data_IF_752545242953
#
_entry.id   IF_752545242953
#
_cell.length_a   1.000
_cell.length_b   1.000
_cell.length_c   1.000
_cell.angle_alpha   90.00
_cell.angle_beta   90.00
_cell.angle_gamma   90.00
#
_symmetry.space_group_name_H-M   'P 1'
#
loop_
_entity.id
_entity.type
_entity.pdbx_description
1 polymer ?
#
# COMPACT_ATOMS: atom_id res chain seq x y z
N UNK A 1 9.81 2.38 -24.85
CA UNK A 1 9.62 0.97 -24.14
C UNK A 1 9.38 1.76 -22.60
N UNK A 2 8.68 1.44 -21.64
CA UNK A 2 8.50 1.58 -20.43
C UNK A 2 9.13 0.30 -19.61
N UNK A 3 10.19 0.77 -19.39
CA UNK A 3 11.17 -0.14 -18.24
C UNK A 3 10.81 -0.04 -16.84
N UNK A 4 9.65 0.65 -16.28
CA UNK A 4 9.43 1.12 -14.60
C UNK A 4 7.90 0.10 -14.65
N UNK A 5 7.48 -0.41 -15.12
CA UNK A 5 6.11 -1.17 -14.70
C UNK A 5 6.93 -2.42 -14.18
N UNK A 6 6.49 -2.42 -12.79
CA UNK A 6 6.24 -3.62 -12.45
C UNK A 6 4.74 -4.65 -11.85
N UNK A 7 4.81 -5.64 -13.08
CA UNK A 7 2.96 -5.72 -12.57
C UNK A 7 2.56 -5.86 -11.48
N UNK A 8 3.53 -7.15 -10.67
CA UNK A 8 3.64 -7.64 -9.18
C UNK A 8 3.35 -6.11 -8.10
N UNK A 9 3.26 -4.90 -8.61
CA UNK A 9 3.47 -3.70 -7.53
C UNK A 9 2.17 -3.60 -8.20
N UNK A 10 1.50 -3.19 -9.34
CA UNK A 10 0.54 -2.99 -9.90
C UNK A 10 -0.56 -3.61 -9.29
N UNK A 11 -0.51 -5.00 -9.04
CA UNK A 11 -1.44 -5.84 -8.22
C UNK A 11 -1.50 -5.69 -6.76
N UNK A 12 -0.47 -5.54 -6.61
CA UNK A 12 -0.18 -5.51 -4.66
C UNK A 12 0.19 -6.51 -4.33
N UNK A 13 0.93 -7.55 -5.43
CA UNK A 13 1.09 -8.49 -4.65
C UNK A 13 2.66 -9.26 -5.15
N UNK A 14 3.52 -10.41 -4.81
CA UNK A 14 4.74 -10.90 -4.61
C UNK A 14 4.92 -11.47 -5.79
N UNK A 15 6.11 -11.26 -6.17
CA UNK A 15 6.87 -11.92 -7.25
C UNK A 15 6.52 -13.56 -7.09
N UNK A 16 6.44 -13.82 -5.83
CA UNK A 16 6.17 -15.23 -5.93
C UNK A 16 4.73 -15.68 -5.33
N UNK A 17 4.18 -14.53 -5.56
CA UNK A 17 2.30 -15.13 -5.44
C UNK A 17 2.50 -16.31 -6.69
N UNK A 18 1.21 -16.52 -5.51
CA UNK A 18 0.07 -18.11 -6.40
C UNK A 18 -0.66 -17.31 -7.20
N UNK A 19 -1.55 -18.49 -8.28
CA UNK A 19 -2.46 -17.71 -9.39
C UNK A 19 -3.55 -17.45 -8.68
N UNK A 20 -4.12 -17.91 -7.32
CA UNK A 20 -4.77 -17.50 -6.60
C UNK A 20 -5.19 -15.76 -5.98
N UNK A 21 -3.74 -15.77 -6.02
CA UNK A 21 -3.42 -14.51 -4.54
C UNK A 21 -3.63 -13.23 -6.02
N UNK A 22 -2.49 -13.66 -7.10
CA UNK A 22 -2.66 -12.94 -8.44
C UNK A 22 -4.18 -12.47 -8.52
N UNK A 23 -4.85 -13.33 -9.04
CA UNK A 23 -6.54 -12.74 -8.97
C UNK A 23 -7.11 -12.49 -7.95
N UNK A 24 -6.56 -12.62 -7.17
CA UNK A 24 -7.25 -11.51 -5.61
C UNK A 24 -6.63 -10.45 -5.60
N UNK A 25 -5.06 -10.03 -6.02
CA UNK A 25 -4.94 -8.55 -6.26
C UNK A 25 -5.84 -8.35 -7.19
N UNK A 26 -5.83 -8.82 -8.43
CA UNK A 26 -6.74 -7.84 -9.78
C UNK A 26 -7.82 -7.85 -9.37
N UNK A 27 -8.30 -8.42 -8.72
CA UNK A 27 -10.33 -8.35 -8.28
C UNK A 27 -10.42 -7.21 -7.02
N UNK A 28 -9.54 -6.96 -6.21
CA UNK A 28 -9.20 -6.22 -4.97
C UNK A 28 -8.92 -4.62 -5.55
N UNK A 29 -7.63 -4.66 -6.50
CA UNK A 29 -7.40 -3.43 -7.21
C UNK A 29 -8.40 -2.96 -7.75
N UNK A 30 -8.93 -3.91 -8.58
CA UNK A 30 -9.50 -3.54 -10.18
C UNK A 30 -11.31 -2.64 -8.95
N UNK A 31 -11.56 -3.51 -7.99
CA UNK A 31 -12.85 -2.85 -6.94
C UNK A 31 -12.61 -1.85 -6.47
N UNK A 32 -11.31 -1.41 -6.00
CA UNK A 32 -10.39 0.41 -5.82
C UNK A 32 -10.53 1.20 -6.75
N UNK A 33 -10.87 0.90 -7.92
CA UNK A 33 -10.50 1.64 -9.34
C UNK A 33 -11.93 1.50 -10.23
N UNK A 34 -12.72 0.90 -9.69
CA UNK A 34 -14.22 0.77 -10.58
C UNK A 34 -15.05 1.11 -9.60
N UNK A 35 -15.86 1.91 -10.27
CA UNK A 35 -17.10 3.11 -9.94
C UNK A 35 -17.62 3.69 -8.40
N UNK A 36 -17.81 2.34 -7.56
CA UNK A 36 -17.86 2.10 -6.07
C UNK A 36 -17.45 2.08 -4.89
N UNK A 37 -15.99 2.08 -5.51
CA UNK A 37 -15.05 2.16 -4.20
C UNK A 37 -14.75 3.90 -3.71
N UNK A 38 -16.03 3.68 -2.64
CA UNK A 38 -16.12 4.90 -1.73
C UNK A 38 -14.74 5.81 -1.22
N UNK A 39 -13.61 5.56 -1.76
CA UNK A 39 -12.41 6.35 -0.75
C UNK A 39 -10.90 6.88 -1.86
N UNK A 40 -11.47 6.28 -3.03
CA UNK A 40 -10.30 6.77 -3.80
C UNK A 40 -10.77 7.79 -5.38
N UNK A 41 -12.37 7.49 -5.75
CA UNK A 41 -12.89 8.55 -6.74
C UNK A 41 -12.78 10.26 -5.98
N UNK A 42 -12.87 10.43 -4.95
CA UNK A 42 -12.50 11.27 -4.24
C UNK A 42 -10.95 12.32 -4.60
N UNK A 43 -9.79 11.66 -5.15
CA UNK A 43 -8.63 11.73 -5.07
C UNK A 43 -8.19 12.02 -6.13
N UNK A 44 -8.94 11.65 -7.54
CA UNK A 44 -8.18 11.43 -8.98
C UNK A 44 -9.03 11.91 -9.87
N UNK A 45 -8.60 12.47 -11.43
CA UNK A 45 -9.94 12.43 -11.91
C UNK A 45 -10.63 11.06 -12.60
N UNK A 46 -11.53 10.92 -13.59
CA UNK A 46 -11.93 10.04 -14.22
C UNK A 46 -10.44 9.60 -14.82
N UNK A 47 -10.60 10.61 -16.07
CA UNK A 47 -9.46 10.02 -17.09
C UNK A 47 -8.17 9.15 -16.03
N UNK A 48 -7.19 9.84 -14.95
CA UNK A 48 -6.82 8.94 -14.20
C UNK A 48 -7.06 7.18 -13.59
N UNK A 49 -8.41 7.12 -13.31
CA UNK A 49 -8.75 6.04 -12.90
C UNK A 49 -9.33 5.35 -13.96
N UNK A 50 -9.61 5.78 -15.33
CA UNK A 50 -9.54 4.84 -16.42
C UNK A 50 -8.09 4.36 -16.81
N UNK A 51 -7.18 5.15 -16.79
CA UNK A 51 -5.42 4.68 -16.91
C UNK A 51 -5.11 3.72 -16.04
N UNK A 52 -5.28 3.87 -14.76
CA UNK A 52 -4.81 2.70 -13.16
C UNK A 52 -6.05 1.52 -13.69
N UNK A 53 -6.99 1.64 -14.46
CA UNK A 53 -7.80 0.36 -14.99
C UNK A 53 -7.29 -0.29 -15.67
N UNK A 54 -6.77 0.45 -16.81
CA UNK A 54 -6.04 -0.03 -17.79
C UNK A 54 -4.74 -0.92 -17.58
N UNK A 55 -4.28 -0.33 -16.66
CA UNK A 55 -2.80 -0.78 -15.90
C UNK A 55 -3.25 -2.44 -15.20
N UNK A 56 -4.20 -2.25 -14.44
CA UNK A 56 -4.59 -3.45 -13.40
C UNK A 56 -5.21 -4.33 -14.46
N UNK A 57 -5.60 -4.02 -15.63
CA UNK A 57 -5.93 -4.73 -16.84
C UNK A 57 -4.58 -6.23 -17.15
N UNK A 58 -3.97 -4.99 -17.52
CA UNK A 58 -2.86 -4.72 -18.70
C UNK A 58 -1.70 -5.93 -17.56
N UNK A 59 -1.40 -5.79 -15.90
CA UNK A 59 -1.00 -6.92 -15.34
C UNK A 59 -1.43 -7.76 -15.14
N UNK A 60 -3.09 -7.99 -15.28
CA UNK A 60 -3.48 -9.32 -15.06
C UNK A 60 -3.35 -10.35 -16.01
N UNK A 61 -3.47 -9.41 -17.79
CA UNK A 61 -3.40 -10.22 -18.58
C UNK A 61 -2.07 -10.71 -19.06
N UNK A 62 -0.84 -10.43 -18.13
CA UNK A 62 0.56 -10.50 -18.09
C UNK A 62 0.22 -11.75 -17.08
N UNK A 63 0.49 -11.41 -15.93
CA UNK A 63 0.09 -12.13 -14.74
C UNK A 63 -0.11 -13.67 -14.37
N UNK A 64 -1.92 -13.22 -14.77
CA UNK A 64 -3.33 -14.08 -15.03
C UNK A 64 -2.78 -15.89 -15.30
N UNK A 65 -1.70 -15.60 -16.70
CA UNK A 65 -1.65 -16.35 -16.92
C UNK A 65 0.15 -17.22 -17.13
N UNK A 66 0.48 -18.75 -16.46
CA UNK A 66 0.73 -19.10 -16.36
C UNK A 66 2.57 -18.82 -17.11
N UNK A 67 2.15 -18.94 -18.75
CA UNK A 67 3.02 -19.08 -19.78
C UNK A 67 3.77 -17.48 -19.65
N UNK A 68 2.84 -16.68 -19.91
CA UNK A 68 3.31 -15.32 -20.09
C UNK A 68 3.87 -14.32 -18.89
N UNK A 69 3.30 -15.20 -17.90
CA UNK A 69 4.36 -14.75 -16.23
C UNK A 69 5.20 -15.28 -16.44
N UNK A 70 5.64 -16.41 -16.95
CA UNK A 70 7.20 -16.93 -16.90
C UNK A 70 8.01 -16.24 -17.77
N UNK A 71 7.17 -15.98 -19.05
CA UNK A 71 8.32 -14.61 -19.98
C UNK A 71 8.19 -13.78 -19.39
N UNK A 72 7.41 -13.25 -18.27
CA UNK A 72 7.76 -11.82 -18.29
C UNK A 72 8.82 -12.19 -17.06
N UNK A 73 8.76 -12.95 -16.30
CA UNK A 73 9.92 -13.29 -14.76
C UNK A 73 11.08 -13.67 -15.74
N UNK A 74 11.16 -14.18 -16.39
CA UNK A 74 12.46 -14.67 -17.49
C UNK A 74 13.33 -13.28 -18.52
N UNK A 75 12.15 -12.36 -18.80
CA UNK A 75 12.35 -11.33 -19.60
C UNK A 75 13.14 -10.25 -18.26
N UNK A 76 12.79 -10.34 -17.43
CA UNK A 76 13.03 -9.32 -15.88
C UNK A 76 14.21 -9.95 -15.15
N UNK A 77 14.45 -10.85 -14.87
CA UNK A 77 15.67 -11.67 -14.55
C UNK A 77 14.93 -12.08 -13.16
N UNK A 78 13.67 -12.04 -12.79
CA UNK A 78 13.16 -12.38 -11.55
C UNK A 78 13.24 -13.71 -10.93
N UNK A 79 13.61 -14.65 -12.39
CA UNK A 79 14.37 -16.14 -12.28
C UNK A 79 15.39 -16.14 -12.83
N UNK A 80 16.55 -15.88 -11.28
CA UNK A 80 17.93 -15.80 -11.38
C UNK A 80 18.32 -17.08 -10.13
N UNK A 81 17.57 -18.02 -10.49
CA UNK A 81 18.24 -19.52 -9.75
C UNK A 81 18.79 -20.44 -10.63
N UNK A 82 19.37 -20.38 -11.18
CA UNK A 82 20.16 -21.52 -11.66
C UNK A 82 21.58 -21.28 -12.22
N UNK A 83 22.13 -22.04 -11.01
CA UNK A 83 23.34 -22.81 -10.65
C UNK A 83 23.72 -22.78 -9.16
N UNK A 84 23.55 -24.00 -8.89
CA UNK A 84 24.14 -25.14 -9.06
C UNK A 84 23.38 -26.27 -9.06
N UNK A 85 23.57 -27.60 -10.21
CA UNK A 85 23.42 -28.74 -9.88
C UNK A 85 24.08 -30.12 -8.88
N UNK A 86 23.64 -30.71 -8.17
CA UNK A 86 24.01 -32.00 -7.58
C UNK A 86 23.37 -33.17 -7.15
N UNK A 87 22.66 -34.13 -7.56
CA UNK A 87 22.29 -35.55 -6.57
C UNK A 87 22.48 -35.49 -5.32
N UNK A 88 20.73 -35.77 -5.23
CA UNK A 88 20.67 -37.69 -4.82
C UNK A 88 19.78 -38.00 -3.58
N UNK A 89 18.35 -38.39 -4.34
CA UNK A 89 17.66 -39.33 -4.05
C UNK A 89 17.87 -39.89 -2.42
N UNK A 90 16.17 -39.48 -2.17
CA UNK A 90 15.20 -40.84 -1.66
C UNK A 90 14.20 -40.53 -0.49
N UNK A 91 13.15 -40.61 -1.28
CA UNK A 91 12.07 -41.83 -0.77
C UNK A 91 11.52 -41.48 0.77
N UNK A 92 10.47 -41.58 1.01
CA UNK A 92 9.13 -42.55 0.62
C UNK A 92 7.79 -42.00 1.67
N UNK A 93 6.67 -42.67 0.24
CA UNK A 93 5.49 -42.96 0.95
C UNK A 93 4.28 -41.67 1.80
N UNK A 94 3.19 -41.26 1.10
CA UNK A 94 2.30 -42.23 1.69
C UNK A 94 1.45 -41.78 3.28
N UNK A 95 0.74 -41.04 4.19
CA UNK A 95 -0.90 -41.52 3.45
C UNK A 95 -1.58 -40.90 4.34
N UNK A 96 -2.56 -40.58 3.46
CA UNK A 96 -3.96 -39.84 4.46
C UNK A 96 -4.85 -41.19 4.63
N UNK A 97 -5.47 -40.77 6.28
CA UNK A 97 -7.22 -41.00 5.92
C UNK A 97 -7.65 -39.88 6.70
N UNK A 98 -9.09 -39.93 6.18
CA UNK A 98 -9.83 -39.32 6.85
C UNK A 98 -11.37 -39.62 7.23
N UNK A 99 -11.95 -38.27 8.31
CA UNK A 99 -13.04 -38.42 8.70
C UNK A 99 -13.23 -38.78 10.26
N UNK A 100 -14.08 -38.40 11.48
CA UNK A 100 -15.31 -38.01 11.38
C UNK A 100 -15.63 -37.87 12.92
N UNK A 101 -16.82 -36.81 12.89
CA UNK A 101 -17.71 -36.85 14.32
C UNK A 101 -17.71 -35.90 15.31
N UNK A 102 -18.40 -34.80 15.52
CA UNK A 102 -19.05 -34.38 16.21
C UNK A 102 -18.81 -33.64 17.57
N UNK A 103 -18.93 -32.68 18.43
CA UNK A 103 -20.23 -32.25 19.21
C UNK A 103 -20.07 -31.28 19.89
N UNK A 104 -21.42 -30.86 20.19
CA UNK A 104 -22.07 -29.40 20.54
C UNK A 104 -20.92 -28.62 21.87
N UNK A 105 -21.36 -27.69 21.91
CA UNK A 105 -20.72 -26.68 22.86
C UNK A 105 -21.68 -25.65 22.93
N UNK A 106 -22.87 -25.35 23.39
CA UNK A 106 -23.74 -24.25 23.75
C UNK A 106 -23.50 -23.55 24.96
N UNK A 107 -22.68 -22.78 24.93
CA UNK A 107 -22.52 -21.64 26.35
C UNK A 107 -22.74 -20.24 25.72
N UNK A 108 -23.21 -19.90 26.24
CA UNK A 108 -24.18 -18.29 26.51
C UNK A 108 -23.14 -17.66 26.58
N UNK A 109 -22.59 -16.26 26.41
CA UNK A 109 -21.90 -15.47 27.26
C UNK A 109 -22.42 -14.25 26.36
N UNK A 110 -22.87 -12.80 26.25
CA UNK A 110 -22.80 -11.78 25.94
C UNK A 110 -22.12 -11.20 26.11
N UNK A 111 -21.71 -9.77 25.39
CA UNK A 111 -20.31 -8.62 25.65
C UNK A 111 -19.53 -8.53 24.31
N UNK A 112 -19.60 -9.33 23.22
CA UNK A 112 -18.13 -8.77 22.15
C UNK A 112 -18.33 -7.26 20.90
N UNK A 113 -19.54 -6.93 21.22
CA UNK A 113 -19.83 -5.75 20.10
C UNK A 113 -19.32 -4.17 20.33
N UNK A 114 -18.94 -4.12 21.58
CA UNK A 114 -18.50 -3.36 22.44
C UNK A 114 -16.95 -2.83 22.57
N UNK A 115 -15.93 -3.82 22.92
CA UNK A 115 -14.59 -3.35 23.28
C UNK A 115 -13.82 -3.32 21.52
N UNK A 116 -14.41 -3.68 20.35
CA UNK A 116 -13.87 -3.73 18.83
C UNK A 116 -13.82 -2.25 18.44
N UNK A 117 -15.56 -1.72 18.34
CA UNK A 117 -15.31 -0.18 18.14
C UNK A 117 -14.76 1.37 18.84
N UNK A 118 -14.41 0.41 20.45
CA UNK A 118 -13.50 1.73 21.56
C UNK A 118 -12.40 1.56 20.92
N UNK A 119 -11.99 0.66 20.85
CA UNK A 119 -10.32 0.22 20.63
C UNK A 119 -9.96 0.82 19.21
N UNK A 120 -10.85 0.79 17.98
CA UNK A 120 -10.98 1.45 17.02
C UNK A 120 -11.13 3.15 17.12
N UNK A 121 -12.18 3.51 18.21
CA UNK A 121 -12.44 5.07 17.63
C UNK A 121 -10.87 5.76 18.62
N UNK A 122 -10.41 4.89 19.56
CA UNK A 122 -8.70 5.42 20.51
C UNK A 122 -7.93 5.09 19.13
N UNK A 123 -7.85 4.65 18.26
CA UNK A 123 -6.78 4.84 17.49
C UNK A 123 -6.63 5.98 16.54
N UNK A 124 -7.72 6.87 16.27
CA UNK A 124 -7.66 7.75 15.63
C UNK A 124 -8.12 9.16 16.35
N UNK A 125 -8.06 9.26 17.45
CA UNK A 125 -8.14 10.00 18.09
C UNK A 125 -6.44 10.52 18.76
N UNK A 126 -6.30 12.23 18.01
CA UNK A 126 -5.07 12.78 18.22
C UNK A 126 -5.21 13.33 19.48
N UNK A 127 -3.80 12.92 20.39
CA UNK A 127 -3.94 13.55 21.84
C UNK A 127 -2.27 14.40 21.95
N UNK A 128 -2.52 15.46 21.62
CA UNK A 128 -1.52 16.37 21.56
C UNK A 128 -2.37 17.56 22.33
N UNK A 129 -0.90 19.26 22.73
CA UNK A 129 -1.01 20.10 23.34
C UNK A 129 -1.18 21.03 22.26
N UNK A 130 -2.37 21.82 21.64
CA UNK A 130 -2.44 23.04 20.64
C UNK A 130 -1.85 23.95 20.60
N UNK A 131 -0.92 23.67 20.40
CA UNK A 131 0.45 25.30 20.11
C UNK A 131 -0.34 26.23 19.00
N UNK A 132 -0.41 27.14 19.21
CA UNK A 132 -1.27 28.23 18.18
C UNK A 132 -0.64 28.47 17.33
N UNK A 133 0.78 28.73 18.13
CA UNK A 133 1.65 29.23 16.74
C UNK A 133 2.23 28.12 15.16
N UNK A 134 2.27 26.89 16.04
CA UNK A 134 2.33 25.97 15.19
C UNK A 134 1.34 25.53 14.73
N UNK A 135 -0.27 25.16 14.66
CA UNK A 135 -1.47 25.15 14.01
C UNK A 135 -1.72 26.29 12.86
N UNK A 136 -1.00 27.68 13.38
CA UNK A 136 -1.58 28.61 12.58
C UNK A 136 -0.07 28.66 11.19
N UNK A 137 0.97 27.83 11.36
CA UNK A 137 2.23 27.26 10.31
C UNK A 137 1.31 26.61 9.90
N UNK A 138 0.84 25.84 10.26
CA UNK A 138 0.39 24.36 9.61
C UNK A 138 -0.97 24.93 8.77
N UNK A 139 -1.92 25.87 8.73
CA UNK A 139 -2.98 25.87 8.56
C UNK A 139 -2.65 26.87 7.12
N UNK A 140 -1.62 27.60 7.13
CA UNK A 140 -1.27 28.62 6.45
C UNK A 140 -0.24 27.84 5.23
N UNK A 141 0.15 26.50 5.40
CA UNK A 141 1.05 25.43 4.56
C UNK A 141 0.20 25.49 3.52
N UNK A 142 1.37 25.41 2.15
CA UNK A 142 0.95 24.82 1.07
C UNK A 142 1.35 24.13 -0.09
N UNK A 143 2.61 24.15 0.46
CA UNK A 143 3.61 23.24 -0.05
C UNK A 143 4.51 22.30 1.21
N UNK A 144 3.84 20.60 1.46
CA UNK A 144 4.40 20.09 2.22
C UNK A 144 5.57 19.19 2.13
N UNK A 145 6.43 19.28 2.91
CA UNK A 145 8.13 18.32 2.74
C UNK A 145 8.04 17.18 3.80
N UNK A 146 8.14 16.09 3.40
CA UNK A 146 8.41 15.04 4.19
C UNK A 146 8.69 15.62 5.71
N UNK A 147 9.88 16.45 5.85
CA UNK A 147 10.36 16.59 6.70
C UNK A 147 9.31 17.30 7.56
N UNK A 148 8.58 18.45 6.95
CA UNK A 148 7.47 18.80 7.64
C UNK A 148 6.12 17.80 7.96
N UNK A 149 6.00 16.96 7.41
CA UNK A 149 5.17 15.87 7.57
C UNK A 149 5.37 15.03 8.79
N UNK A 150 6.68 14.99 9.13
CA UNK A 150 7.12 14.09 10.28
C UNK A 150 7.04 15.37 11.73
N UNK A 151 7.20 16.36 11.71
CA UNK A 151 7.09 17.64 12.13
C UNK A 151 6.10 17.58 12.70
N UNK A 152 4.78 17.67 12.35
CA UNK A 152 3.49 17.71 12.35
C UNK A 152 3.21 16.53 12.68
N UNK A 153 3.57 15.11 12.46
CA UNK A 153 3.02 13.59 13.11
C UNK A 153 3.76 13.72 14.39
N UNK A 154 4.68 14.15 14.59
CA UNK A 154 5.77 13.85 16.20
C UNK A 154 4.82 15.14 16.88
N UNK A 155 4.23 16.22 16.53
CA UNK A 155 3.24 17.19 17.10
C UNK A 155 2.19 16.44 17.94
N UNK A 156 1.75 15.69 17.00
CA UNK A 156 0.34 15.26 17.23
C UNK A 156 0.55 14.17 18.00
N UNK A 157 1.69 13.76 18.56
CA UNK A 157 1.90 13.05 19.18
C UNK A 157 1.81 11.17 18.49
N UNK A 158 2.18 11.20 17.38
CA UNK A 158 1.76 9.56 16.81
C UNK A 158 3.13 9.09 16.28
N UNK A 159 3.38 8.49 16.36
CA UNK A 159 5.01 7.16 16.46
C UNK A 159 4.45 7.07 14.80
N UNK A 160 5.53 6.33 14.49
CA UNK A 160 5.92 4.98 13.24
C UNK A 160 4.51 4.03 13.80
N UNK A 161 4.76 3.42 14.12
CA UNK A 161 3.97 2.04 14.45
C UNK A 161 2.63 2.79 14.66
N UNK A 162 2.30 3.78 15.28
CA UNK A 162 0.97 3.85 15.03
C UNK A 162 0.52 4.36 13.83
N UNK A 163 1.29 5.62 12.98
CA UNK A 163 0.58 5.75 12.15
C UNK A 163 1.00 4.93 10.35
N UNK A 164 1.66 3.67 11.09
CA UNK A 164 1.55 2.94 9.84
C UNK A 164 0.26 2.16 10.23
N UNK A 165 -0.45 1.47 11.23
CA UNK A 165 -1.56 0.84 12.22
C UNK A 165 -3.07 1.60 11.67
N UNK A 166 -2.94 3.49 11.61
CA UNK A 166 -4.12 4.05 11.00
C UNK A 166 -3.92 4.24 9.21
N UNK A 167 -2.69 4.09 8.77
CA UNK A 167 -3.05 4.76 7.38
C UNK A 167 -2.98 3.09 6.74
N UNK A 168 -2.71 2.08 7.51
CA UNK A 168 -2.32 0.29 6.34
C UNK A 168 -1.16 0.67 5.49
N UNK A 169 -0.16 2.27 5.90
CA UNK A 169 0.94 1.84 4.99
C UNK A 169 1.98 1.43 5.82
N UNK A 170 3.41 0.37 4.98
CA UNK A 170 4.37 0.22 5.65
C UNK A 170 5.57 1.08 5.97
N UNK A 171 5.91 0.90 7.49
CA UNK A 171 6.50 1.68 8.10
C UNK A 171 7.84 2.26 7.52
N UNK A 172 8.44 1.34 6.45
CA UNK A 172 9.31 1.95 5.52
C UNK A 172 8.88 2.76 4.36
N UNK A 173 7.75 2.83 4.12
CA UNK A 173 7.48 3.68 3.33
C UNK A 173 7.07 5.09 3.63
N UNK A 174 6.59 5.19 5.07
CA UNK A 174 5.96 6.26 6.02
C UNK A 174 7.51 6.73 6.02
N UNK A 175 8.60 6.29 6.36
CA UNK A 175 10.18 6.87 6.93
C UNK A 175 10.46 7.34 5.74
N UNK A 176 10.49 6.51 4.63
CA UNK A 176 10.71 7.53 3.07
C UNK A 176 10.16 8.56 2.90
N UNK A 177 8.96 8.50 2.95
CA UNK A 177 8.26 9.91 2.80
C UNK A 177 8.57 11.41 3.48
N UNK A 178 8.64 11.01 5.15
CA UNK A 178 9.23 11.65 5.96
C UNK A 178 10.62 12.05 5.66
N UNK A 179 11.69 11.24 5.26
CA UNK A 179 13.06 11.62 4.40
C UNK A 179 13.10 12.08 3.01
N UNK A 180 11.77 12.06 2.59
CA UNK A 180 12.50 12.38 0.55
C UNK A 180 12.78 11.10 0.08
N UNK A 181 13.17 10.18 0.31
CA UNK A 181 14.03 9.34 -0.19
C UNK A 181 13.63 8.47 -1.41
N UNK A 182 13.42 9.10 -2.18
CA UNK A 182 12.76 8.71 -3.92
C UNK A 182 13.15 7.50 -3.98
N UNK A 183 14.41 6.82 -4.06
CA UNK A 183 14.77 5.35 -4.49
C UNK A 183 14.28 4.71 -3.63
N UNK A 184 13.54 4.84 -2.17
CA UNK A 184 12.80 3.88 -1.39
C UNK A 184 11.60 4.14 -1.70
N UNK A 185 10.75 4.33 -2.47
CA UNK A 185 9.58 4.92 -2.52
C UNK A 185 9.10 4.46 -4.05
N UNK A 186 7.34 3.56 -3.95
CA UNK A 186 6.99 2.72 -5.03
C UNK A 186 6.47 4.30 -6.02
N UNK A 187 6.29 3.93 -6.89
CA UNK A 187 5.92 4.31 -8.08
C UNK A 187 4.88 5.63 -7.93
N UNK A 188 5.27 7.32 -8.48
CA UNK A 188 4.27 7.82 -7.99
C UNK A 188 2.97 8.20 -7.51
N UNK A 189 1.87 7.24 -8.22
CA UNK A 189 0.56 7.01 -8.07
C UNK A 189 0.25 6.24 -6.23
N UNK A 190 1.07 5.30 -6.28
CA UNK A 190 1.09 4.89 -4.81
C UNK A 190 1.05 5.90 -3.78
N UNK A 191 2.14 6.39 -3.89
CA UNK A 191 2.48 7.93 -2.93
C UNK A 191 1.75 8.86 -2.66
N UNK A 192 1.22 9.40 -4.20
CA UNK A 192 0.04 9.96 -3.65
C UNK A 192 -0.99 9.63 -2.68
N UNK A 193 -1.25 8.29 -3.11
CA UNK A 193 -2.01 7.79 -1.82
C UNK A 193 -1.85 7.71 -0.75
N UNK A 194 -0.52 7.32 -0.13
CA UNK A 194 0.21 6.81 0.84
C UNK A 194 -0.29 8.34 1.69
N UNK A 195 0.24 9.41 0.99
CA UNK A 195 0.67 10.68 1.27
C UNK A 195 -0.87 11.45 1.70
N UNK A 196 -2.13 10.97 1.03
CA UNK A 196 -3.20 11.32 1.20
C UNK A 196 -3.94 10.68 2.85
N UNK A 197 -3.63 9.49 2.82
CA UNK A 197 -3.94 8.87 3.85
C UNK A 197 -3.21 9.50 5.37
N UNK A 198 -1.84 9.46 5.34
CA UNK A 198 -0.90 10.19 5.88
C UNK A 198 -1.79 11.25 6.52
N UNK A 199 -1.92 12.19 5.52
CA UNK A 199 -2.57 13.76 5.85
C UNK A 199 -4.07 13.34 6.55
N UNK A 200 -4.98 12.47 6.31
CA UNK A 200 -6.28 12.14 6.40
C UNK A 200 -6.00 11.77 7.78
N UNK A 201 -4.94 11.02 8.33
CA UNK A 201 -4.86 10.41 9.67
C UNK A 201 -4.52 11.44 10.82
N UNK A 202 -3.48 12.71 10.41
CA UNK A 202 -3.66 14.04 10.84
C UNK A 202 -4.36 15.19 10.95
N UNK A 203 -5.70 14.91 10.46
CA UNK A 203 -6.50 15.82 10.21
C UNK A 203 -6.10 17.28 9.64
N UNK A 204 -5.01 17.11 8.33
CA UNK A 204 -4.63 17.84 7.52
C UNK A 204 -5.50 18.06 6.36
N UNK A 205 -5.55 19.06 5.15
CA UNK A 205 -6.34 18.80 4.23
C UNK A 205 -5.56 17.64 3.40
N UNK A 206 -5.92 16.74 2.78
CA UNK A 206 -5.03 15.63 2.53
C UNK A 206 -5.23 16.00 0.83
N UNK A 207 -5.97 16.54 -0.12
CA UNK A 207 -5.75 16.57 -1.19
C UNK A 207 -4.68 17.70 -1.28
N UNK A 208 -4.65 18.76 -0.64
CA UNK A 208 -3.33 19.73 -0.93
C UNK A 208 -2.22 19.41 -0.40
N UNK A 209 -1.75 18.78 0.70
CA UNK A 209 -0.79 17.61 0.94
C UNK A 209 -0.45 16.46 -0.31
N UNK A 210 -1.44 15.74 -0.39
CA UNK A 210 -0.77 14.84 -1.73
C UNK A 210 -0.30 15.35 -3.09
N UNK A 211 -1.01 16.48 -3.28
CA UNK A 211 -1.02 17.11 -4.24
C UNK A 211 0.37 18.13 -4.39
N UNK A 212 0.98 18.69 -3.70
CA UNK A 212 2.17 19.38 -3.29
C UNK A 212 3.17 18.54 -3.14
N UNK A 213 3.16 17.80 -2.76
CA UNK A 213 3.85 16.04 -2.14
C UNK A 213 4.54 16.03 -3.33
N UNK A 214 3.71 15.62 -4.13
CA UNK A 214 3.77 15.01 -5.45
C UNK A 214 4.46 15.62 -6.92
N UNK A 215 4.12 17.07 -6.28
CA UNK A 215 4.82 18.12 -7.35
C UNK A 215 6.08 18.03 -6.52
N UNK A 216 6.29 18.31 -5.82
CA UNK A 216 7.77 18.52 -4.82
C UNK A 216 8.58 17.16 -5.66
N UNK A 217 7.95 15.85 -5.49
CA UNK A 217 9.32 14.70 -5.91
C UNK A 217 9.23 14.58 -7.05
N UNK A 218 8.59 15.12 -8.20
CA UNK A 218 8.75 15.42 -9.78
C UNK A 218 10.18 16.64 -9.99
N UNK A 219 9.67 17.51 -9.39
CA UNK A 219 11.06 17.94 -8.97
C UNK A 219 12.17 17.86 -8.54
N UNK A 220 12.17 16.62 -7.59
CA UNK A 220 13.70 15.93 -7.63
C UNK A 220 14.03 15.01 -7.82
N UNK A 221 12.75 14.81 -8.89
CA UNK A 221 13.37 13.65 -9.64
C UNK A 221 13.64 13.82 -11.30
N UNK A 222 13.35 15.10 -11.70
CA UNK A 222 13.66 15.71 -12.79
C UNK A 222 15.32 16.00 -12.57
N UNK A 223 16.26 15.71 -13.00
CA UNK A 223 17.50 15.94 -13.11
C UNK A 223 17.51 17.09 -13.39
N UNK A 224 18.29 18.48 -12.85
CA UNK A 224 18.48 19.68 -13.37
C UNK A 224 19.28 19.22 -14.84
N UNK A 225 18.81 19.39 -15.32
CA UNK A 225 19.47 19.74 -16.98
C UNK A 225 20.28 21.02 -16.94
N UNK A 226 20.92 20.95 -16.30
CA UNK A 226 22.42 21.97 -16.59
C UNK A 226 23.59 21.16 -16.62
#
# INVERSE_FOLDING_TARGET
MNHEKNYYKILEVSEKATAQEIRQGYLKTKHAYAANGLALYSLMSDDECEKMLELVEEAYSILGDQERRSKYNQARGIDNTLAEESFSTTDTSSTSPSSTHSSSGRGQSSGHVNISKMVAEKRYLLDYQEDPAFEQEIEQQVDFTGQFLKRIREYKNVDIPRMSDMTKVSKTYLINIEEENVDGLPVPVYIRGFVYQYAKCLKLNPTLVATSYINRLREIIRPSTS
#
